data_IF_582846716073
#
_entry.id   IF_582846716073
#
_cell.length_a   1.000
_cell.length_b   1.000
_cell.length_c   1.000
_cell.angle_alpha   90.00
_cell.angle_beta   90.00
_cell.angle_gamma   90.00
#
_symmetry.space_group_name_H-M   'P 1'
#
loop_
_entity.id
_entity.type
_entity.pdbx_description
1 polymer ?
#
# COMPACT_ATOMS: atom_id res chain seq x y z
N UNK A 1 12.25 -3.41 9.24
CA UNK A 1 12.47 -4.45 8.56
C UNK A 1 13.65 -3.95 6.88
N UNK A 2 14.06 -2.88 6.55
CA UNK A 2 14.49 -2.46 5.63
C UNK A 2 15.85 -2.19 6.35
N UNK A 3 15.68 -1.56 7.64
CA UNK A 3 17.32 -1.50 8.31
C UNK A 3 18.00 -2.80 8.87
N UNK A 4 17.07 -3.90 8.56
CA UNK A 4 17.30 -4.82 8.91
C UNK A 4 18.33 -6.05 7.74
N UNK A 5 17.81 -5.30 6.43
CA UNK A 5 18.59 -5.49 5.32
C UNK A 5 19.78 -4.77 4.61
N UNK A 6 19.94 -3.75 5.17
CA UNK A 6 20.73 -2.42 5.55
C UNK A 6 22.35 -3.10 5.88
N UNK A 7 22.11 -3.41 7.39
CA UNK A 7 22.57 -4.35 8.34
C UNK A 7 23.33 -5.81 7.73
N UNK A 8 22.54 -6.66 7.25
CA UNK A 8 22.50 -7.90 6.11
C UNK A 8 23.46 -7.62 4.73
N UNK A 9 22.97 -6.38 4.26
CA UNK A 9 23.83 -6.27 3.44
C UNK A 9 25.18 -5.56 3.72
N UNK A 10 25.80 -5.11 4.74
CA UNK A 10 27.10 -4.88 5.00
C UNK A 10 27.69 -5.80 5.44
N UNK A 11 27.11 -7.06 6.20
CA UNK A 11 27.56 -7.95 6.69
C UNK A 11 27.91 -9.25 5.45
N UNK A 12 27.37 -8.84 4.37
CA UNK A 12 27.23 -9.61 3.30
C UNK A 12 28.67 -9.15 2.35
N UNK A 13 28.98 -7.50 2.18
CA UNK A 13 29.77 -7.31 1.57
C UNK A 13 31.30 -7.76 2.34
N UNK A 14 31.37 -7.25 3.64
CA UNK A 14 32.42 -7.86 4.23
C UNK A 14 33.08 -9.17 4.34
N UNK A 15 31.56 -10.42 3.88
CA UNK A 15 32.28 -11.73 3.62
C UNK A 15 32.11 -11.76 2.03
N UNK A 16 32.41 -11.31 1.31
CA UNK A 16 32.68 -11.09 -0.02
C UNK A 16 34.05 -11.38 -0.17
N UNK A 17 35.15 -10.51 0.49
CA UNK A 17 36.18 -10.68 0.97
C UNK A 17 37.06 -11.58 1.52
N UNK A 18 36.19 -12.14 2.15
CA UNK A 18 36.39 -13.51 2.87
C UNK A 18 36.60 -14.96 1.47
N UNK A 19 35.41 -14.77 0.76
CA UNK A 19 35.16 -15.84 -0.61
C UNK A 19 36.38 -15.26 -1.15
N UNK A 20 36.64 -14.40 -2.19
CA UNK A 20 37.78 -14.20 -2.37
C UNK A 20 39.59 -13.99 -2.17
N UNK A 21 39.39 -14.39 -0.88
CA UNK A 21 40.79 -15.05 -0.32
C UNK A 21 40.56 -16.55 -0.40
N UNK A 22 39.60 -17.14 -0.06
CA UNK A 22 39.36 -18.37 -0.35
C UNK A 22 39.94 -18.78 -1.66
N UNK A 23 39.51 -18.39 -2.87
CA UNK A 23 39.10 -18.04 -4.26
C UNK A 23 41.33 -18.51 -4.87
N UNK A 24 41.47 -17.17 -3.96
CA UNK A 24 42.91 -16.94 -4.38
C UNK A 24 43.72 -17.89 -3.86
N UNK A 25 43.62 -18.67 -2.18
CA UNK A 25 44.32 -19.61 -1.57
C UNK A 25 44.20 -21.18 -2.46
N UNK A 26 43.01 -21.50 -3.06
CA UNK A 26 42.42 -22.43 -3.88
C UNK A 26 43.12 -22.47 -5.09
N UNK A 27 43.28 -21.37 -5.99
CA UNK A 27 44.14 -20.53 -7.36
C UNK A 27 45.72 -21.51 -6.84
N UNK A 28 46.40 -20.41 -5.76
CA UNK A 28 47.39 -20.39 -5.51
C UNK A 28 47.91 -22.56 -5.06
N UNK A 29 46.96 -23.31 -4.25
CA UNK A 29 47.33 -24.52 -4.23
C UNK A 29 47.18 -25.61 -5.75
N UNK A 30 46.24 -25.15 -6.38
CA UNK A 30 46.56 -25.68 -7.81
C UNK A 30 47.74 -25.51 -8.71
N UNK A 31 48.31 -23.80 -8.21
CA UNK A 31 49.25 -23.46 -9.12
C UNK A 31 50.31 -24.50 -8.76
N UNK A 32 50.94 -24.69 -7.35
CA UNK A 32 51.74 -25.35 -6.65
C UNK A 32 51.56 -26.93 -6.81
N UNK A 33 50.91 -27.39 -7.46
CA UNK A 33 50.49 -29.20 -7.67
C UNK A 33 50.26 -29.54 -6.38
N UNK A 34 49.31 -28.99 -5.47
CA UNK A 34 48.83 -29.40 -4.21
C UNK A 34 48.46 -31.12 -4.15
N UNK A 35 48.91 -32.37 -3.96
CA UNK A 35 48.55 -33.71 -4.12
C UNK A 35 47.26 -33.57 -3.85
N UNK A 36 46.37 -32.95 -2.90
CA UNK A 36 44.63 -33.69 -2.54
C UNK A 36 44.05 -32.40 -3.18
N UNK A 37 44.42 -31.78 -4.27
CA UNK A 37 43.51 -30.88 -5.28
C UNK A 37 42.13 -31.42 -5.18
N UNK A 38 41.58 -32.23 -5.60
CA UNK A 38 40.43 -32.92 -5.65
C UNK A 38 39.38 -32.57 -4.37
N UNK A 39 40.23 -32.17 -3.44
CA UNK A 39 39.21 -32.40 -2.25
C UNK A 39 39.06 -30.80 -1.56
N UNK A 40 40.01 -30.18 -2.44
CA UNK A 40 40.31 -28.73 -1.86
C UNK A 40 38.96 -28.20 -2.93
N UNK A 41 39.19 -28.58 -4.27
CA UNK A 41 38.50 -28.28 -5.52
C UNK A 41 37.05 -28.38 -4.90
N UNK A 42 36.40 -29.74 -4.46
CA UNK A 42 35.10 -29.67 -4.18
C UNK A 42 34.32 -28.99 -2.51
N UNK A 43 35.78 -28.72 -1.30
CA UNK A 43 34.97 -27.50 -0.60
C UNK A 43 34.96 -26.57 -1.20
N UNK A 44 35.86 -25.86 -2.45
CA UNK A 44 35.34 -24.57 -2.71
C UNK A 44 34.41 -24.61 -3.08
N UNK A 45 34.05 -25.37 -4.50
CA UNK A 45 32.92 -25.40 -4.77
C UNK A 45 31.44 -25.48 -4.32
N UNK A 46 31.31 -25.79 -3.48
CA UNK A 46 30.72 -26.35 -2.22
C UNK A 46 30.33 -24.77 -1.77
N UNK A 47 31.32 -23.77 -1.14
CA UNK A 47 31.44 -22.58 -0.49
C UNK A 47 31.06 -21.48 -1.49
N UNK A 48 31.24 -21.37 -2.58
CA UNK A 48 31.24 -20.70 -3.91
C UNK A 48 29.45 -21.00 -4.21
N UNK A 49 28.92 -22.66 -4.31
CA UNK A 49 27.79 -22.44 -4.73
C UNK A 49 27.25 -22.00 -3.53
N UNK A 50 27.28 -22.02 -2.45
CA UNK A 50 26.13 -21.42 -0.86
C UNK A 50 26.24 -20.19 -0.88
N UNK A 51 27.33 -19.57 -1.37
CA UNK A 51 27.61 -18.26 -1.73
C UNK A 51 26.68 -17.26 -2.83
N UNK A 52 26.58 -17.58 -3.66
CA UNK A 52 26.36 -17.32 -4.78
C UNK A 52 24.20 -17.50 -4.62
N UNK A 53 23.93 -18.94 -3.81
CA UNK A 53 22.34 -18.88 -3.65
C UNK A 53 22.19 -18.01 -2.32
N UNK A 54 22.90 -17.65 -1.61
CA UNK A 54 22.81 -16.62 -0.66
C UNK A 54 22.71 -14.94 -0.86
N UNK A 55 23.06 -15.33 -2.42
CA UNK A 55 23.58 -13.31 -2.68
C UNK A 55 22.00 -13.31 -3.30
N UNK A 56 21.47 -14.43 -4.53
CA UNK A 56 20.71 -14.72 -5.35
C UNK A 56 19.14 -14.55 -4.02
N UNK A 57 19.23 -15.11 -3.03
CA UNK A 57 18.01 -15.14 -1.89
C UNK A 57 17.62 -13.88 -1.26
N UNK A 58 19.23 -13.24 -1.04
CA UNK A 58 19.40 -11.64 -0.32
C UNK A 58 18.39 -10.90 -1.08
N UNK A 59 19.21 -11.01 -2.45
CA UNK A 59 18.26 -9.67 -3.64
C UNK A 59 17.15 -10.22 -3.81
N UNK A 60 16.54 -11.47 -4.23
CA UNK A 60 15.12 -11.87 -3.98
C UNK A 60 13.95 -11.03 -2.99
N UNK A 61 14.80 -11.88 -1.65
CA UNK A 61 14.16 -10.74 -0.67
C UNK A 61 14.14 -9.15 -0.39
N UNK A 62 15.61 -8.74 -0.92
CA UNK A 62 15.55 -7.19 -0.88
C UNK A 62 14.57 -6.72 -1.87
N UNK A 63 14.42 -7.20 -3.04
CA UNK A 63 13.64 -6.74 -3.90
C UNK A 63 11.63 -6.97 -3.62
N UNK A 64 11.47 -7.93 -2.87
CA UNK A 64 10.22 -8.01 -2.38
C UNK A 64 9.87 -7.22 -1.23
N UNK A 65 10.73 -7.12 -0.69
CA UNK A 65 10.66 -5.96 0.62
C UNK A 65 10.10 -4.70 -0.25
N UNK A 66 11.45 -4.33 -1.04
CA UNK A 66 11.08 -3.37 -1.52
C UNK A 66 9.76 -2.49 -2.10
N UNK A 67 9.40 -3.49 -2.73
CA UNK A 67 7.78 -3.57 -3.79
C UNK A 67 6.94 -3.39 -2.40
N UNK A 68 6.85 -4.58 -1.76
CA UNK A 68 5.82 -4.29 -0.73
C UNK A 68 5.95 -2.84 0.26
N UNK A 69 6.95 -2.41 0.53
CA UNK A 69 6.85 -1.52 1.38
C UNK A 69 6.10 -0.28 -0.15
N UNK A 70 6.90 0.05 -1.10
CA UNK A 70 6.07 0.81 -1.75
C UNK A 70 4.64 0.61 -2.05
N UNK A 71 4.14 -0.58 -1.96
CA UNK A 71 2.97 -0.97 -2.13
C UNK A 71 2.31 -0.48 -0.70
N UNK A 72 2.50 -0.61 0.32
CA UNK A 72 2.19 0.08 1.55
C UNK A 72 2.27 1.50 1.54
N UNK A 73 2.95 1.95 1.30
CA UNK A 73 3.01 3.86 1.36
C UNK A 73 2.02 4.18 0.30
N UNK A 74 1.36 3.35 -0.87
CA UNK A 74 0.53 3.96 -1.70
C UNK A 74 -0.86 3.21 -1.42
N UNK A 75 -0.95 2.55 -0.81
CA UNK A 75 -2.17 2.24 -0.17
C UNK A 75 -2.15 2.94 1.09
N UNK A 76 -1.43 3.32 1.76
CA UNK A 76 -1.68 3.95 2.75
C UNK A 76 -1.55 5.94 2.76
N UNK A 77 -1.62 6.17 1.11
CA UNK A 77 -1.60 7.71 0.66
C UNK A 77 -2.96 7.55 0.09
N UNK A 78 -3.66 6.03 -0.28
CA UNK A 78 -5.00 6.08 -0.88
C UNK A 78 -5.68 6.61 0.31
N UNK A 79 -6.05 5.80 1.23
CA UNK A 79 -6.39 5.81 2.56
C UNK A 79 -6.87 7.01 3.07
N UNK A 80 -5.47 8.06 3.02
CA UNK A 80 -5.67 9.29 3.43
C UNK A 80 -6.50 9.92 2.56
N UNK A 81 -6.37 10.29 1.33
CA UNK A 81 -7.02 10.80 0.42
C UNK A 81 -9.13 9.92 1.06
N UNK A 82 -8.73 8.89 0.71
CA UNK A 82 -10.25 8.42 0.91
C UNK A 82 -10.78 8.94 2.36
N UNK A 83 -10.08 9.15 3.34
CA UNK A 83 -10.53 10.00 4.76
C UNK A 83 -10.58 11.42 4.57
N UNK A 84 -10.22 12.16 3.54
CA UNK A 84 -10.04 13.66 3.42
C UNK A 84 -11.74 13.48 2.53
N UNK A 85 -12.30 12.97 1.68
CA UNK A 85 -13.02 12.81 1.03
C UNK A 85 -14.60 12.66 1.17
N UNK A 86 -14.21 11.68 2.33
CA UNK A 86 -15.28 10.88 2.83
C UNK A 86 -15.49 11.31 4.33
N UNK A 87 -14.73 12.23 5.12
CA UNK A 87 -15.71 13.47 6.14
C UNK A 87 -16.24 14.48 5.55
N UNK A 88 -15.63 15.20 4.38
CA UNK A 88 -17.22 16.10 4.08
C UNK A 88 -18.39 15.94 3.47
N UNK A 89 -18.12 14.30 2.49
CA UNK A 89 -19.63 13.52 2.35
C UNK A 89 -19.94 13.28 3.00
N UNK A 90 -19.41 13.00 4.39
CA UNK A 90 -20.54 12.30 5.62
C UNK A 90 -21.22 13.25 6.03
N UNK A 91 -20.72 14.63 6.79
CA UNK A 91 -21.31 15.92 6.93
C UNK A 91 -22.20 16.44 5.93
N UNK A 92 -22.60 16.29 5.04
CA UNK A 92 -23.08 17.06 3.44
C UNK A 92 -24.23 15.54 3.65
N UNK A 93 -23.68 14.38 3.41
CA UNK A 93 -25.02 13.46 3.71
C UNK A 93 -26.17 13.63 5.03
N UNK A 94 -25.63 14.01 5.59
CA UNK A 94 -25.95 13.78 7.21
C UNK A 94 -26.77 14.72 7.32
N UNK A 95 -26.44 16.16 6.76
CA UNK A 95 -27.02 17.40 6.77
C UNK A 95 -28.34 17.39 5.40
N UNK A 96 -27.86 16.74 4.39
CA UNK A 96 -29.21 16.47 3.33
C UNK A 96 -30.75 15.52 3.78
N UNK A 97 -29.75 14.55 4.95
CA UNK A 97 -30.75 13.73 6.00
C UNK A 97 -31.66 14.55 6.32
N UNK A 98 -30.97 15.38 7.14
CA UNK A 98 -31.52 16.78 8.43
C UNK A 98 -33.15 17.16 7.73
N UNK A 99 -32.46 17.74 6.30
CA UNK A 99 -33.23 18.85 5.38
C UNK A 99 -34.17 17.79 4.73
N UNK A 100 -34.02 16.56 4.55
CA UNK A 100 -35.38 15.98 3.77
C UNK A 100 -36.13 15.57 4.72
N UNK A 101 -35.87 15.48 5.99
CA UNK A 101 -37.08 14.87 7.33
C UNK A 101 -37.49 16.25 7.83
N UNK A 102 -36.99 17.29 7.51
CA UNK A 102 -37.87 18.45 7.93
C UNK A 102 -39.37 18.89 7.17
N UNK A 103 -40.13 18.72 8.42
CA UNK A 103 -41.37 19.35 8.00
C UNK A 103 -42.16 20.51 7.78
N UNK A 104 -42.34 21.01 6.15
CA UNK A 104 -43.04 22.38 6.09
C UNK A 104 -44.22 22.72 6.03
N UNK A 105 -44.39 24.19 6.66
CA UNK A 105 -45.58 24.47 6.61
C UNK A 105 -45.43 26.26 6.00
N UNK A 106 -45.96 25.95 4.26
CA UNK A 106 -46.05 26.96 3.86
C UNK A 106 -46.97 27.75 4.34
N UNK A 107 -47.24 29.18 3.98
CA UNK A 107 -48.28 30.23 4.35
C UNK A 107 -48.29 31.35 3.28
N UNK A 108 -47.24 31.08 2.56
CA UNK A 108 -47.69 32.34 1.24
C UNK A 108 -46.43 31.95 -0.33
N UNK A 109 -46.96 32.24 -1.36
CA UNK A 109 -46.43 31.86 -2.56
C UNK A 109 -45.26 31.94 -2.21
N UNK A 110 -44.44 32.97 -2.09
CA UNK A 110 -43.11 33.01 -1.57
C UNK A 110 -42.16 32.41 -0.76
N UNK A 111 -42.84 31.63 0.31
CA UNK A 111 -41.99 30.61 0.86
C UNK A 111 -42.45 29.63 0.21
N UNK A 112 -43.02 29.56 -0.54
CA UNK A 112 -43.27 28.03 -1.63
C UNK A 112 -41.90 28.14 -2.78
N UNK A 113 -41.90 28.94 -3.24
CA UNK A 113 -41.13 29.80 -4.61
C UNK A 113 -39.64 29.60 -3.70
N UNK A 114 -39.47 29.62 -2.66
CA UNK A 114 -38.02 29.75 -1.59
C UNK A 114 -37.92 28.56 -1.66
N UNK A 115 -38.93 27.66 -1.23
CA UNK A 115 -38.46 25.96 -1.00
C UNK A 115 -38.02 25.61 -2.07
N UNK A 116 -38.70 25.87 -3.30
CA UNK A 116 -38.73 25.38 -4.69
C UNK A 116 -37.10 25.81 -4.79
N UNK A 117 -36.56 26.57 -5.05
CA UNK A 117 -35.49 27.23 -5.09
C UNK A 117 -34.44 26.46 -4.17
N UNK A 118 -34.34 26.02 -3.07
CA UNK A 118 -33.59 25.34 -2.32
C UNK A 118 -33.76 24.72 -2.45
N UNK A 119 -34.70 23.73 -3.06
CA UNK A 119 -34.51 21.76 -3.52
C UNK A 119 -33.85 21.71 -4.88
N UNK A 120 -34.08 22.97 -5.87
CA UNK A 120 -33.00 22.87 -7.15
C UNK A 120 -31.41 22.86 -6.69
N UNK A 121 -31.45 23.76 -5.80
CA UNK A 121 -29.72 24.01 -5.11
C UNK A 121 -29.37 22.44 -4.63
N UNK A 122 -30.15 22.07 -4.07
CA UNK A 122 -30.39 20.75 -3.16
C UNK A 122 -30.15 19.75 -4.23
N UNK A 123 -30.54 19.20 -5.62
CA UNK A 123 -30.10 18.68 -6.86
C UNK A 123 -28.96 18.75 -7.36
N UNK A 124 -28.45 20.31 -7.39
CA UNK A 124 -27.17 20.81 -8.01
C UNK A 124 -25.72 19.91 -7.19
N UNK A 125 -25.97 20.29 -6.00
CA UNK A 125 -25.08 19.82 -5.20
C UNK A 125 -25.05 18.73 -4.55
N UNK A 126 -26.57 17.55 -5.07
CA UNK A 126 -26.73 15.95 -4.73
C UNK A 126 -25.69 15.13 -5.88
N UNK A 127 -25.26 16.14 -7.10
CA UNK A 127 -25.10 15.85 -8.58
C UNK A 127 -23.39 15.56 -7.77
N UNK A 128 -22.96 17.11 -7.50
CA UNK A 128 -21.68 17.32 -7.07
C UNK A 128 -20.60 16.35 -6.23
N UNK A 129 -21.73 16.01 -4.51
CA UNK A 129 -21.65 15.22 -4.15
C UNK A 129 -21.38 13.73 -4.66
N UNK A 130 -21.93 13.06 -5.21
CA UNK A 130 -22.40 12.12 -6.09
C UNK A 130 -20.84 11.46 -6.70
N UNK A 131 -20.43 12.58 -7.32
CA UNK A 131 -18.86 12.58 -7.84
C UNK A 131 -18.44 12.68 -6.80
N UNK A 132 -18.40 12.87 -5.79
CA UNK A 132 -17.30 12.93 -4.64
C UNK A 132 -17.36 11.20 -3.99
N UNK A 133 -18.43 10.74 -3.94
CA UNK A 133 -19.02 9.38 -3.45
C UNK A 133 -18.00 8.40 -4.74
N UNK A 134 -18.58 8.84 -5.78
CA UNK A 134 -17.76 7.77 -6.87
C UNK A 134 -16.38 7.95 -6.97
N UNK A 135 -15.79 9.15 -6.61
CA UNK A 135 -14.08 9.10 -6.60
C UNK A 135 -14.02 8.35 -5.36
N UNK A 136 -14.43 8.16 -4.40
CA UNK A 136 -13.94 7.77 -2.55
C UNK A 136 -14.28 6.09 -3.48
N UNK A 137 -15.35 5.64 -3.98
CA UNK A 137 -15.57 3.94 -4.48
C UNK A 137 -14.37 4.06 -5.44
N UNK A 138 -13.82 4.69 -6.25
CA UNK A 138 -12.73 4.11 -7.26
C UNK A 138 -11.62 4.03 -6.51
N UNK A 139 -11.04 4.73 -5.62
CA UNK A 139 -9.75 5.21 -4.56
C UNK A 139 -9.67 3.49 -4.06
N UNK A 140 -11.21 3.11 -3.44
CA UNK A 140 -11.34 1.80 -2.47
C UNK A 140 -10.89 0.41 -3.73
N UNK A 141 -11.08 0.67 -4.81
CA UNK A 141 -11.11 0.08 -5.72
C UNK A 141 -9.67 -0.31 -6.18
N UNK A 142 -8.98 0.83 -6.40
CA UNK A 142 -7.44 0.95 -6.43
C UNK A 142 -6.38 0.65 -5.05
N UNK A 143 -7.03 0.60 -4.24
CA UNK A 143 -6.28 0.23 -3.19
C UNK A 143 -6.64 -1.64 -2.89
N UNK A 144 -7.74 -2.18 -3.40
CA UNK A 144 -7.93 -3.71 -3.47
C UNK A 144 -7.20 -3.48 -4.54
N UNK A 145 -6.48 -3.34 -5.68
CA UNK A 145 -6.18 -3.77 -6.73
C UNK A 145 -4.64 -3.79 -6.62
N UNK A 146 -4.08 -2.39 -5.74
CA UNK A 146 -2.75 -2.72 -5.44
C UNK A 146 -2.59 -3.76 -4.37
N UNK A 147 -3.41 -4.14 -3.27
CA UNK A 147 -3.13 -5.27 -2.78
C UNK A 147 -3.20 -6.44 -3.27
N UNK A 148 -3.83 -6.58 -4.26
CA UNK A 148 -4.20 -7.81 -5.02
C UNK A 148 -3.04 -8.23 -5.48
N UNK A 149 -2.26 -7.01 -6.80
CA UNK A 149 -0.98 -6.99 -7.05
C UNK A 149 0.12 -7.62 -6.63
N UNK A 150 0.30 -7.32 -5.16
CA UNK A 150 1.12 -7.63 -4.27
C UNK A 150 1.57 -8.20 -2.91
N UNK A 151 0.08 -9.16 -3.54
CA UNK A 151 -0.48 -9.96 -2.55
C UNK A 151 0.14 -9.94 -0.84
N UNK A 152 -0.75 -8.31 -1.16
CA UNK A 152 -1.57 -7.98 0.75
C UNK A 152 -2.33 -7.96 0.75
N UNK A 153 -2.35 -8.19 2.32
CA UNK A 153 -3.88 -8.31 2.88
C UNK A 153 -4.04 -6.95 3.22
N UNK A 154 -5.30 -6.60 2.66
CA UNK A 154 -6.00 -5.05 2.79
C UNK A 154 -5.85 -4.35 3.81
N UNK A 155 -5.04 -3.49 4.53
CA UNK A 155 -4.60 -3.29 5.63
C UNK A 155 -6.07 -2.52 6.16
N UNK A 156 -6.71 -2.65 7.49
CA UNK A 156 -8.07 -2.13 7.94
C UNK A 156 -7.78 -0.31 7.87
N UNK A 157 -7.94 0.51 7.29
CA UNK A 157 -8.31 2.29 7.06
C UNK A 157 -7.78 2.30 8.52
N UNK A 158 -6.53 2.70 8.79
CA UNK A 158 -6.21 3.61 10.03
C UNK A 158 -7.05 4.38 10.19
N UNK A 159 -7.36 5.30 9.44
CA UNK A 159 -8.00 6.88 9.42
C UNK A 159 -9.40 6.53 9.39
N UNK A 160 -10.26 5.50 9.77
CA UNK A 160 -11.67 5.02 9.62
C UNK A 160 -12.08 5.40 11.02
N UNK A 161 -11.22 6.04 12.24
CA UNK A 161 -11.73 6.26 13.60
C UNK A 161 -12.44 7.73 13.69
N UNK A 162 -11.72 8.71 12.19
CA UNK A 162 -12.01 9.84 11.85
C UNK A 162 -12.84 10.15 11.17
N UNK A 163 -13.49 9.09 10.33
CA UNK A 163 -14.84 9.25 9.57
C UNK A 163 -15.76 8.69 10.06
N UNK A 164 -17.22 9.23 10.54
CA UNK A 164 -18.27 8.65 10.77
C UNK A 164 -18.56 7.27 10.50
N UNK A 165 -19.05 6.36 11.70
CA UNK A 165 -19.34 5.23 11.16
C UNK A 165 -20.28 4.78 9.59
N UNK A 166 -20.90 5.90 9.57
CA UNK A 166 -22.27 6.12 8.44
C UNK A 166 -21.21 5.99 7.17
N UNK A 167 -20.53 6.32 7.05
CA UNK A 167 -19.62 6.52 5.73
C UNK A 167 -19.95 4.98 5.10
N UNK A 168 -18.68 4.25 6.19
CA UNK A 168 -18.40 2.77 5.58
C UNK A 168 -19.66 1.91 5.43
N UNK A 169 -20.41 2.10 6.63
CA UNK A 169 -22.15 1.62 5.87
C UNK A 169 -22.27 1.79 4.78
N UNK A 170 -22.84 2.98 4.19
CA UNK A 170 -23.23 3.24 2.93
C UNK A 170 -22.17 2.94 2.00
N UNK A 171 -21.44 3.31 1.80
CA UNK A 171 -20.26 2.35 0.92
C UNK A 171 -20.27 1.35 0.68
N UNK A 172 -20.74 0.42 1.61
CA UNK A 172 -21.24 -1.05 1.02
C UNK A 172 -22.39 -1.19 0.37
N UNK A 173 -23.58 0.20 0.63
CA UNK A 173 -24.84 -0.30 -0.21
C UNK A 173 -24.50 -0.08 -1.20
N UNK A 174 -23.86 1.17 -2.21
CA UNK A 174 -23.68 1.39 -2.99
C UNK A 174 -23.18 0.75 -3.88
N UNK A 175 -22.76 -0.94 -3.99
CA UNK A 175 -22.12 -1.82 -4.52
C UNK A 175 -23.23 -2.98 -5.03
#
# INVERSE_FOLDING_TARGET
>A
MLKKLEAFDSDLTAQNERIMRIEALAAELEKYGYHDMPTVKGRYDKVHSTWDDLKRLFEERRTNLTKAVAAYETIDSLQLEIAKNAAPFSNWMQQAEEDLRDTFIARSTEEVEALLEAHKKFEVKMHEEGQNGQKIQDLQKQIENTAKENDLNTPVNPYANSTPKVTLHFLAFLG
#
